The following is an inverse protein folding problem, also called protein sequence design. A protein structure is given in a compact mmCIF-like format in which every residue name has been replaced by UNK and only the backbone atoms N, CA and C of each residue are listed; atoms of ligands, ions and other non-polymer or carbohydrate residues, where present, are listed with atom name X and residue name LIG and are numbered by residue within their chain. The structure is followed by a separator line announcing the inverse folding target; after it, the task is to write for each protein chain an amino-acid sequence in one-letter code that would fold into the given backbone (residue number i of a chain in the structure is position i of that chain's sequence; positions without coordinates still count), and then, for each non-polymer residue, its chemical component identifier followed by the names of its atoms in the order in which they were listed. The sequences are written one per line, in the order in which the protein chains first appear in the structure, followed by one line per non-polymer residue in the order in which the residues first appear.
data_IF_599926589699
#
_entry.id   IF_599926589699
#
_cell.length_a   1.000
_cell.length_b   1.000
_cell.length_c   1.000
_cell.angle_alpha   90.00
_cell.angle_beta   90.00
_cell.angle_gamma   90.00
#
_symmetry.space_group_name_H-M   'P 1'
#
loop_
_entity.id
_entity.type
_entity.pdbx_description
1 polymer ?
#
# COMPACT_ATOMS: atom_id res chain seq x y z
N UNK A 1 2.28 12.42 -15.28
CA UNK A 1 3.87 12.38 -14.42
C UNK A 1 4.00 11.28 -13.73
N UNK A 2 3.96 10.23 -13.51
CA UNK A 2 4.24 9.19 -12.47
C UNK A 2 4.78 10.00 -11.08
N UNK A 3 4.29 9.26 -9.68
CA UNK A 3 4.75 9.88 -8.72
C UNK A 3 5.61 8.80 -8.13
N UNK A 4 6.50 9.21 -7.46
CA UNK A 4 7.85 8.43 -6.79
C UNK A 4 7.76 8.03 -5.32
N UNK A 5 7.20 7.43 -4.50
CA UNK A 5 6.56 7.07 -3.40
C UNK A 5 7.11 6.06 -2.70
N UNK A 6 6.78 6.51 -1.09
CA UNK A 6 7.37 5.57 -0.19
C UNK A 6 6.24 4.54 0.03
N UNK A 7 6.79 2.75 -0.22
CA UNK A 7 5.85 1.97 1.16
C UNK A 7 6.60 1.61 2.09
N UNK A 8 6.26 1.56 3.52
CA UNK A 8 7.10 0.89 4.21
C UNK A 8 5.94 -0.04 4.94
N UNK A 9 6.52 -1.44 4.59
CA UNK A 9 5.73 -2.75 5.11
C UNK A 9 6.23 -3.76 6.41
N UNK A 10 5.55 -3.59 7.00
CA UNK A 10 6.16 -4.32 8.63
C UNK A 10 6.67 -5.44 8.12
N UNK A 11 6.45 -6.47 6.95
CA UNK A 11 6.81 -7.75 6.92
C UNK A 11 8.14 -7.30 5.73
N UNK A 12 8.38 -6.34 5.02
CA UNK A 12 9.11 -6.61 3.98
C UNK A 12 10.32 -5.31 4.04
N UNK A 13 9.85 -3.81 4.78
CA UNK A 13 10.88 -2.94 5.12
C UNK A 13 10.45 -2.07 4.04
N UNK A 14 11.49 -0.95 3.74
CA UNK A 14 11.13 0.24 3.14
C UNK A 14 11.48 0.24 1.28
N UNK A 15 10.06 0.32 1.08
CA UNK A 15 10.48 0.00 -0.72
C UNK A 15 10.00 1.37 -1.75
N UNK A 16 10.45 2.06 -2.35
CA UNK A 16 10.32 3.01 -3.29
C UNK A 16 9.53 2.45 -4.35
N UNK A 17 8.35 3.18 -4.98
CA UNK A 17 7.37 3.10 -5.64
C UNK A 17 7.48 4.18 -7.09
N UNK A 18 7.01 3.56 -8.13
CA UNK A 18 6.71 4.40 -9.25
C UNK A 18 5.21 4.02 -9.60
N UNK A 19 4.35 5.11 -9.51
CA UNK A 19 2.83 5.00 -9.56
C UNK A 19 2.35 5.97 -10.68
N UNK A 20 1.51 5.82 -11.81
CA UNK A 20 1.03 6.20 -12.81
C UNK A 20 -0.26 6.49 -12.93
N UNK A 21 -0.71 8.16 -13.23
CA UNK A 21 -1.98 8.34 -12.64
C UNK A 21 -2.16 8.19 -11.37
N UNK A 22 -3.55 8.04 -10.94
CA UNK A 22 -3.90 8.32 -9.76
C UNK A 22 -3.53 7.70 -8.66
N UNK A 23 -2.83 8.14 -7.56
CA UNK A 23 -2.60 7.58 -6.35
C UNK A 23 -3.48 7.52 -5.32
N UNK A 24 -3.32 6.01 -5.18
CA UNK A 24 -4.77 5.09 -3.95
C UNK A 24 -4.16 4.56 -3.70
N UNK A 25 -4.66 3.70 -2.57
CA UNK A 25 -4.52 2.37 -1.93
C UNK A 25 -4.46 0.97 -3.04
N UNK A 26 -5.37 1.23 -4.07
CA UNK A 26 -5.42 0.36 -4.99
C UNK A 26 -3.96 0.68 -5.69
N UNK A 27 -3.84 1.46 -6.36
CA UNK A 27 -2.57 1.82 -7.59
C UNK A 27 -1.32 1.67 -7.14
N UNK A 28 -1.04 1.84 -5.21
CA UNK A 28 0.49 1.48 -4.94
C UNK A 28 0.17 -0.18 -4.49
N UNK A 29 -0.53 -0.96 -4.14
CA UNK A 29 -0.79 -2.21 -3.81
C UNK A 29 -0.72 -2.48 -5.06
N UNK A 30 -1.41 -2.63 -6.50
CA UNK A 30 -0.81 -3.07 -7.65
C UNK A 30 0.40 -2.81 -8.13
N UNK A 31 1.31 -1.60 -8.09
CA UNK A 31 2.33 -1.47 -8.19
C UNK A 31 3.62 -1.97 -7.41
N UNK A 32 3.12 -2.28 -5.98
CA UNK A 32 3.58 -3.34 -5.40
C UNK A 32 3.39 -4.79 -5.65
N UNK A 33 2.68 -5.03 -6.10
CA UNK A 33 2.59 -6.43 -6.36
C UNK A 33 3.40 -7.04 -7.53
N UNK A 34 3.17 -6.06 -8.35
CA UNK A 34 3.95 -6.39 -9.65
C UNK A 34 5.54 -6.26 -9.27
N UNK A 35 6.08 -5.29 -8.56
CA UNK A 35 7.40 -5.80 -8.14
C UNK A 35 7.72 -6.96 -7.67
N UNK A 36 7.16 -7.32 -6.81
CA UNK A 36 7.22 -8.38 -6.03
C UNK A 36 6.00 -9.40 -5.63
N UNK A 37 5.60 -10.27 -6.55
CA UNK A 37 4.76 -10.81 -7.39
C UNK A 37 4.73 -12.02 -6.09
N UNK A 38 5.64 -12.33 -5.29
CA UNK A 38 5.22 -12.86 -3.99
C UNK A 38 4.30 -12.63 -3.02
N UNK A 39 4.12 -11.26 -2.75
CA UNK A 39 3.53 -10.56 -2.43
C UNK A 39 1.66 -10.64 -2.76
N UNK A 40 1.61 -11.27 -4.05
CA UNK A 40 0.15 -11.52 -4.25
C UNK A 40 -0.81 -12.05 -3.13
N UNK A 41 -2.04 -11.64 -2.30
CA UNK A 41 -2.60 -12.97 -1.96
C UNK A 41 -2.30 -12.64 -0.42
N UNK A 42 -1.44 -11.74 -0.63
CA UNK A 42 -0.87 -11.79 0.63
C UNK A 42 -1.18 -10.04 2.07
N UNK A 43 -1.90 -9.30 1.09
CA UNK A 43 -2.25 -8.07 1.81
C UNK A 43 -3.47 -7.97 1.52
N UNK A 44 -3.66 -8.56 0.30
CA UNK A 44 -5.13 -8.11 0.26
C UNK A 44 -5.14 -9.47 -0.86
N UNK A 45 -6.80 -10.03 -0.58
CA UNK A 45 -7.36 -11.25 -1.39
C UNK A 45 -7.40 -11.32 -2.81
N UNK A 46 -6.34 -12.20 -3.15
CA UNK A 46 -6.09 -12.14 -4.92
C UNK A 46 -6.98 -12.10 -5.73
N UNK A 47 -8.55 -12.62 -5.30
CA UNK A 47 -9.42 -13.02 -6.53
C UNK A 47 -10.18 -11.58 -5.70
N UNK A 48 -10.76 -11.12 -4.63
CA UNK A 48 -11.41 -9.86 -4.50
C UNK A 48 -11.17 -8.94 -4.25
N UNK A 49 -9.46 -9.08 -4.06
CA UNK A 49 -9.07 -7.47 -3.83
C UNK A 49 -9.14 -7.10 -2.70
N UNK A 50 -9.66 -7.32 -1.38
CA UNK A 50 -10.11 -7.19 -0.21
C UNK A 50 -9.26 -7.11 0.78
N UNK A 51 -8.74 -5.91 1.39
CA UNK A 51 -7.29 -6.32 2.68
C UNK A 51 -7.83 -7.37 3.41
N UNK A 52 -6.70 -7.84 3.52
CA UNK A 52 -6.73 -9.46 4.76
C UNK A 52 -6.70 -8.69 5.90
N UNK A 53 -7.76 -9.18 7.07
CA UNK A 53 -7.84 -9.04 8.24
C UNK A 53 -6.73 -7.96 9.47
N UNK A 54 -5.90 -8.83 9.19
CA UNK A 54 -5.09 -8.51 10.23
C UNK A 54 -3.88 -7.34 9.44
N UNK A 55 -4.37 -6.93 8.19
CA UNK A 55 -3.88 -5.69 7.59
C UNK A 55 -3.94 -4.35 7.50
N UNK A 56 -3.25 -3.58 8.08
CA UNK A 56 -3.56 -1.78 8.21
C UNK A 56 -2.99 -0.85 7.00
N UNK A 57 -3.95 -0.42 6.75
CA UNK A 57 -2.80 1.16 6.03
C UNK A 57 -3.01 2.26 6.87
N UNK A 58 -1.69 2.98 7.08
CA UNK A 58 -1.68 4.20 7.61
C UNK A 58 -0.71 5.41 6.58
N UNK A 59 -1.06 6.35 6.72
CA UNK A 59 -0.37 7.64 5.88
C UNK A 59 -0.47 9.09 6.76
N UNK A 60 0.30 9.60 7.43
CA UNK A 60 0.45 10.70 8.01
C UNK A 60 -0.39 10.71 9.46
N UNK A 61 -0.11 9.88 10.10
CA UNK A 61 -0.58 9.24 11.54
C UNK A 61 -2.42 8.62 11.27
N UNK A 62 -2.61 8.64 10.21
CA UNK A 62 -4.26 8.07 9.71
C UNK A 62 -4.60 6.85 9.43
N UNK A 63 -5.20 5.98 10.02
CA UNK A 63 -5.57 4.77 9.74
C UNK A 63 -6.24 5.06 8.85
N UNK A 64 -5.85 4.39 7.08
CA UNK A 64 -6.78 4.50 6.11
C UNK A 64 -8.02 3.13 6.01
N UNK A 65 -7.28 1.79 6.60
CA UNK A 65 -7.75 0.70 6.03
C UNK A 65 -9.53 0.48 5.70
N UNK A 66 -10.02 1.83 6.55
CA UNK A 66 -11.84 1.38 5.78
C UNK A 66 -11.87 2.76 4.98
N UNK A 67 -11.06 2.98 4.72
CA UNK A 67 -11.73 4.36 3.83
C UNK A 67 -11.33 3.34 2.34
N UNK A 68 -11.66 3.91 1.28
CA UNK A 68 -12.28 3.23 -0.01
C UNK A 68 -10.68 3.60 -0.36
N UNK A 69 -10.30 2.41 -1.00
CA UNK A 69 -8.93 2.15 -2.12
C UNK A 69 -8.90 2.74 -2.98
N UNK A 70 -9.86 3.23 -3.79
CA UNK A 70 -9.92 4.31 -4.80
C UNK A 70 -9.97 5.49 -4.28
N UNK A 71 -10.36 6.61 -3.11
CA UNK A 71 -9.87 7.49 -2.54
C UNK A 71 -8.05 7.95 -3.21
N UNK A 72 -8.08 9.48 -3.20
CA UNK A 72 -6.60 9.65 -3.67
C UNK A 72 -6.32 9.72 -1.85
N UNK A 73 -4.82 9.20 -2.01
CA UNK A 73 -4.03 9.26 -0.98
C UNK A 73 -3.26 11.02 -0.65
N UNK A 74 -3.07 10.87 0.58
CA UNK A 74 -2.80 12.41 1.15
C UNK A 74 -1.36 13.35 0.33
N UNK A 75 -1.28 14.30 -0.14
CA UNK A 75 -0.22 15.00 -1.12
C UNK A 75 0.89 14.06 -0.35
N UNK A 76 1.42 14.50 0.64
CA UNK A 76 2.22 14.06 1.56
C UNK A 76 2.91 12.84 0.87
N UNK A 77 2.17 11.88 0.81
CA UNK A 77 2.62 10.57 0.45
C UNK A 77 2.60 9.98 -1.23
N UNK A 78 1.83 11.11 -1.85
CA UNK A 78 1.97 11.61 -3.13
C UNK A 78 3.19 11.86 -3.29
N UNK A 79 4.14 12.71 -2.78
CA UNK A 79 5.50 13.58 -2.98
C UNK A 79 6.58 12.61 -2.32
N UNK A 80 6.51 11.55 -1.71
CA UNK A 80 7.30 10.84 -1.28
C UNK A 80 7.60 11.32 0.17
N UNK A 81 7.03 12.64 0.69
CA UNK A 81 7.69 13.08 2.11
C UNK A 81 7.22 11.98 2.61
N UNK A 82 6.38 11.44 3.11
CA UNK A 82 5.95 10.40 3.81
C UNK A 82 5.18 9.16 3.64
N UNK A 83 5.38 8.04 4.09
CA UNK A 83 5.45 6.56 3.63
C UNK A 83 3.98 6.09 3.84
N UNK A 84 3.56 5.46 2.81
CA UNK A 84 2.37 4.83 2.76
C UNK A 84 2.83 3.50 3.87
N UNK A 85 2.40 3.39 4.58
CA UNK A 85 2.46 1.93 5.85
C UNK A 85 1.38 1.06 6.11
N UNK A 86 2.24 -0.56 5.67
CA UNK A 86 1.44 -1.45 5.57
C UNK A 86 1.93 -2.56 6.69
N UNK A 87 1.00 -2.59 7.91
CA UNK A 87 1.15 -2.64 8.73
C UNK A 87 0.43 -3.66 9.33
N UNK A 88 0.89 -4.62 10.26
CA UNK A 88 0.33 -5.88 10.74
C UNK A 88 1.02 -7.39 10.41
N UNK A 89 0.46 -8.83 10.97
CA UNK A 89 0.72 -9.65 11.24
C UNK A 89 0.65 -10.58 9.63
N UNK A 90 1.11 -11.15 9.23
CA UNK A 90 1.55 -12.08 8.69
C UNK A 90 1.03 -13.76 9.00
N UNK A 91 0.08 -14.70 8.54
CA UNK A 91 0.15 -15.45 9.25
C UNK A 91 1.48 -16.39 9.15
N UNK A 92 1.67 -17.30 10.20
CA UNK A 92 3.04 -17.74 10.17
C UNK A 92 4.13 -16.95 10.56
N UNK A 93 3.49 -15.66 10.70
CA UNK A 93 4.76 -14.60 10.91
C UNK A 93 4.76 -14.70 12.45
#
# INVERSE_FOLDING_TARGET
MPAHLRTLASFHGEVQLEVQGAVTVRSVLDALEARFPMLRGTIREHVTQERRPFLRFFACGEDLSHDSVDAPLPDAVVSGTEPLLIIGAIAGG
#
